data_IF_085843236549
#
_entry.id   IF_085843236549
#
_cell.length_a   1.000
_cell.length_b   1.000
_cell.length_c   1.000
_cell.angle_alpha   90.00
_cell.angle_beta   90.00
_cell.angle_gamma   90.00
#
_symmetry.space_group_name_H-M   'P 1'
#
loop_
_entity.id
_entity.type
_entity.pdbx_description
1 polymer ?
#
# COMPACT_ATOMS: atom_id res chain seq x y z
N UNK A 1 -14.70 -25.80 8.26
CA UNK A 1 -14.46 -24.72 7.10
C UNK A 1 -14.96 -23.75 6.50
N UNK A 2 -15.79 -24.01 5.42
CA UNK A 2 -16.54 -22.99 4.91
C UNK A 2 -16.59 -21.76 5.84
N UNK A 3 -16.85 -21.91 7.06
CA UNK A 3 -17.42 -20.30 8.34
C UNK A 3 -15.92 -20.16 8.76
N UNK A 4 -14.77 -20.43 8.60
CA UNK A 4 -13.73 -19.39 8.54
C UNK A 4 -13.11 -18.89 6.98
N UNK A 5 -13.07 -19.70 6.05
CA UNK A 5 -12.66 -19.03 4.97
C UNK A 5 -13.39 -17.60 4.45
N UNK A 6 -15.11 -18.01 4.13
CA UNK A 6 -15.62 -16.76 3.87
C UNK A 6 -15.35 -15.36 4.84
N UNK A 7 -15.57 -15.55 5.98
CA UNK A 7 -15.04 -14.32 6.41
C UNK A 7 -13.78 -13.71 6.45
N UNK A 8 -12.42 -14.58 6.16
CA UNK A 8 -11.11 -14.06 5.75
C UNK A 8 -11.07 -13.59 4.24
N UNK A 9 -11.56 -14.37 3.26
CA UNK A 9 -11.91 -13.60 2.41
C UNK A 9 -12.45 -11.92 2.08
N UNK A 10 -13.57 -12.04 2.91
CA UNK A 10 -14.67 -10.99 2.94
C UNK A 10 -13.75 -9.80 3.72
N UNK A 11 -13.09 -10.16 4.53
CA UNK A 11 -11.68 -9.64 5.97
C UNK A 11 -10.69 -8.72 4.60
N UNK A 12 -10.34 -9.69 4.05
CA UNK A 12 -9.27 -9.31 2.74
C UNK A 12 -9.43 -8.52 1.51
N UNK A 13 -10.54 -8.94 1.20
CA UNK A 13 -11.44 -7.96 0.43
C UNK A 13 -11.55 -6.58 0.81
N UNK A 14 -11.94 -6.16 2.06
CA UNK A 14 -12.22 -4.87 2.12
C UNK A 14 -10.93 -4.21 3.06
N UNK A 15 -10.23 -5.11 3.93
CA UNK A 15 -8.59 -3.93 3.91
C UNK A 15 -8.00 -3.76 2.23
N UNK A 16 -7.67 -4.34 1.90
CA UNK A 16 -7.96 -4.65 0.07
C UNK A 16 -8.38 -3.14 -0.44
N UNK A 17 -9.56 -3.20 -0.83
CA UNK A 17 -10.02 -2.20 -1.33
C UNK A 17 -9.81 -0.56 0.21
N UNK A 18 -9.74 -0.65 1.12
CA UNK A 18 -9.85 0.30 1.79
C UNK A 18 -8.40 0.95 1.50
N UNK A 19 -7.43 0.35 1.60
CA UNK A 19 -5.96 0.14 1.24
C UNK A 19 -6.12 0.82 0.22
N UNK A 20 -6.50 0.64 -0.66
CA UNK A 20 -6.48 1.12 -2.07
C UNK A 20 -7.35 2.07 -2.79
N UNK A 21 -8.13 2.08 -1.83
CA UNK A 21 -9.73 3.88 -2.56
C UNK A 21 -8.78 5.10 -2.31
N UNK A 22 -7.86 5.38 -1.25
CA UNK A 22 -6.91 6.46 -0.93
C UNK A 22 -6.28 6.73 -1.78
N UNK A 23 -5.15 5.63 -2.76
CA UNK A 23 -4.04 5.89 -3.59
C UNK A 23 -4.99 6.42 -4.66
N UNK A 24 -6.42 4.95 -4.77
CA UNK A 24 -7.48 5.67 -6.31
C UNK A 24 -8.12 7.08 -6.14
N UNK A 25 -8.29 7.54 -5.50
CA UNK A 25 -8.61 8.97 -5.37
C UNK A 25 -8.27 10.38 -5.19
N UNK A 26 -6.83 9.81 -4.69
CA UNK A 26 -5.53 10.98 -5.50
C UNK A 26 -4.30 10.78 -6.94
N UNK A 27 -4.40 9.63 -7.32
CA UNK A 27 -4.35 9.09 -8.83
C UNK A 27 -5.63 8.80 -9.60
N UNK A 28 -6.34 10.21 -10.11
CA UNK A 28 -7.20 8.96 -10.84
C UNK A 28 -7.24 8.70 -12.15
N UNK A 29 -6.20 9.24 -12.49
CA UNK A 29 -4.78 8.89 -13.93
C UNK A 29 -4.73 7.48 -14.15
N UNK A 30 -4.87 6.89 -12.87
CA UNK A 30 -4.17 5.32 -12.26
C UNK A 30 -5.00 4.44 -12.91
N UNK A 31 -5.40 4.40 -14.47
CA UNK A 31 -6.44 3.31 -14.29
C UNK A 31 -6.25 1.59 -13.78
N UNK A 32 -4.86 1.19 -13.66
CA UNK A 32 -4.59 0.28 -13.17
C UNK A 32 -5.22 0.02 -11.19
N UNK A 33 -4.92 1.08 -10.89
CA UNK A 33 -5.00 1.06 -9.45
C UNK A 33 -6.60 1.27 -9.18
N UNK A 34 -7.20 2.00 -9.70
CA UNK A 34 -9.02 2.21 -9.87
C UNK A 34 -9.44 1.05 -9.81
N UNK A 35 -8.76 -0.01 -11.45
CA UNK A 35 -9.56 -0.98 -11.60
C UNK A 35 -9.13 -2.31 -10.50
N UNK A 36 -7.86 -1.85 -10.10
CA UNK A 36 -7.49 -2.90 -8.89
C UNK A 36 -8.51 -2.64 -7.49
N UNK A 37 -8.78 -1.52 -7.61
CA UNK A 37 -9.66 -0.78 -6.67
C UNK A 37 -11.24 -1.71 -6.36
N UNK A 38 -11.89 -1.34 -7.62
CA UNK A 38 -12.96 -2.23 -8.38
C UNK A 38 -12.78 -3.52 -8.03
N UNK A 39 -12.16 -4.03 -8.35
CA UNK A 39 -12.07 -5.56 -8.38
C UNK A 39 -11.78 -6.14 -6.74
N UNK A 40 -11.50 -5.35 -5.66
CA UNK A 40 -11.52 -5.70 -4.09
C UNK A 40 -12.67 -5.18 -3.32
N UNK A 41 -13.23 -4.67 -4.46
CA UNK A 41 -14.64 -3.69 -4.21
C UNK A 41 -15.72 -4.41 -4.34
N UNK A 42 -15.70 -5.03 -5.42
CA UNK A 42 -16.84 -5.91 -6.12
C UNK A 42 -16.64 -7.12 -5.77
N UNK A 43 -15.59 -7.80 -5.25
CA UNK A 43 -15.23 -9.32 -4.11
C UNK A 43 -15.58 -9.30 -3.16
N UNK A 44 -15.42 -7.89 -2.07
CA UNK A 44 -15.99 -7.89 -1.07
C UNK A 44 -17.68 -7.35 -0.87
N UNK A 45 -18.02 -6.59 -1.97
CA UNK A 45 -19.71 -6.52 -2.00
C UNK A 45 -20.63 -8.04 -2.50
N UNK A 46 -19.40 -9.22 -3.53
CA UNK A 46 -19.91 -10.35 -3.17
C UNK A 46 -20.27 -11.02 -1.97
N UNK A 47 -19.02 -10.94 -1.29
CA UNK A 47 -19.30 -11.62 -0.08
C UNK A 47 -20.29 -11.14 0.58
N UNK A 48 -20.23 -9.93 0.97
CA UNK A 48 -21.50 -9.41 1.91
C UNK A 48 -22.61 -9.76 1.92
N UNK A 49 -23.11 -9.28 -0.03
CA UNK A 49 -24.40 -10.15 -0.33
C UNK A 49 -24.52 -11.79 0.17
N UNK A 50 -23.15 -12.64 0.39
CA UNK A 50 -23.57 -13.75 -0.02
C UNK A 50 -23.39 -14.23 1.94
N UNK A 51 -23.40 -13.26 2.58
CA UNK A 51 -24.02 -13.66 4.00
C UNK A 51 -25.20 -13.71 4.31
N UNK A 52 -25.55 -14.71 5.51
CA UNK A 52 -26.96 -15.15 5.23
C UNK A 52 -27.94 -13.93 6.21
N UNK A 53 -27.11 -13.12 7.04
CA UNK A 53 -28.11 -12.00 7.44
C UNK A 53 -28.67 -10.94 6.29
N UNK A 54 -27.49 -10.56 5.37
CA UNK A 54 -27.16 -9.78 4.69
C UNK A 54 -28.39 -10.38 3.04
N UNK A 55 -29.04 -11.71 3.03
CA UNK A 55 -29.23 -12.69 1.99
C UNK A 55 -30.67 -12.29 2.75
N UNK A 56 -30.99 -12.11 3.83
CA UNK A 56 -32.45 -12.71 4.26
C UNK A 56 -32.28 -10.82 4.32
N UNK A 57 -31.93 -9.94 4.67
CA UNK A 57 -32.50 -8.62 5.06
C UNK A 57 -32.60 -8.20 3.45
N UNK A 58 -31.91 -8.58 2.40
CA UNK A 58 -32.31 -8.22 1.07
C UNK A 58 -33.55 -8.61 0.24
N UNK A 59 -33.63 -9.79 0.71
CA UNK A 59 -35.13 -10.39 0.29
C UNK A 59 -36.33 -9.98 0.72
N UNK A 60 -36.02 -9.57 2.27
CA UNK A 60 -37.37 -9.05 3.11
C UNK A 60 -37.19 -7.33 2.14
N UNK A 61 -36.38 -7.11 1.88
CA UNK A 61 -36.53 -5.27 1.87
C UNK A 61 -37.11 -5.44 0.29
N UNK A 62 -36.73 -6.32 -0.86
CA UNK A 62 -37.08 -6.15 -2.43
C UNK A 62 -38.02 -7.35 -2.47
N UNK A 63 -38.67 -7.37 -1.92
CA UNK A 63 -40.04 -8.66 -1.67
C UNK A 63 -39.28 -10.05 -2.98
N UNK A 64 -38.54 -10.24 -2.80
CA UNK A 64 -38.15 -11.31 -4.03
C UNK A 64 -36.27 -11.72 -3.24
N UNK A 65 -36.27 -12.98 -2.63
CA UNK A 65 -35.35 -13.34 -2.24
C UNK A 65 -34.48 -13.44 -3.20
N UNK A 66 -34.86 -13.64 -4.68
CA UNK A 66 -33.68 -14.17 -5.64
C UNK A 66 -33.17 -13.05 -5.88
N UNK A 67 -33.15 -11.48 -5.65
CA UNK A 67 -32.45 -10.46 -5.63
C UNK A 67 -30.63 -10.81 -5.00
N UNK A 68 -30.62 -11.33 -4.19
CA UNK A 68 -29.23 -11.44 -3.45
C UNK A 68 -28.36 -12.63 -4.21
N UNK A 69 -29.16 -13.45 -5.17
CA UNK A 69 -28.35 -14.04 -6.14
C UNK A 69 -27.85 -13.51 -7.53
N UNK A 70 -28.92 -12.40 -8.14
CA UNK A 70 -27.85 -11.67 -9.05
C UNK A 70 -27.19 -10.75 -9.12
N UNK A 71 -27.37 -10.46 -7.55
CA UNK A 71 -26.12 -9.20 -7.32
C UNK A 71 -25.45 -9.54 -6.99
N UNK A 72 -24.79 -11.22 -6.25
CA UNK A 72 -23.92 -11.73 -5.81
C UNK A 72 -23.18 -12.19 -7.50
N UNK A 73 -24.05 -12.19 -8.48
CA UNK A 73 -23.51 -12.78 -9.40
C UNK A 73 -22.88 -11.98 -10.53
N UNK A 74 -23.50 -10.71 -10.20
CA UNK A 74 -23.61 -9.38 -11.01
C UNK A 74 -21.74 -9.02 -10.47
N UNK A 75 -21.93 -8.59 -9.24
CA UNK A 75 -20.33 -8.02 -8.39
C UNK A 75 -19.59 -9.20 -8.97
N UNK A 76 -19.37 -10.81 -8.82
CA UNK A 76 -18.40 -11.44 -9.72
C UNK A 76 -18.46 -11.36 -11.19
N UNK A 77 -19.26 -11.14 -11.83
CA UNK A 77 -18.90 -10.87 -13.29
C UNK A 77 -18.28 -9.69 -13.33
N UNK A 78 -18.34 -8.29 -12.77
CA UNK A 78 -18.08 -7.15 -12.71
C UNK A 78 -16.55 -7.28 -12.20
N UNK A 79 -16.02 -7.68 -10.81
CA UNK A 79 -15.05 -8.58 -10.91
C UNK A 79 -13.92 -9.07 -11.58
N UNK A 80 -14.42 -10.12 -12.18
CA UNK A 80 -13.70 -11.09 -13.39
C UNK A 80 -13.40 -10.26 -14.38
N UNK A 81 -14.00 -8.92 -14.86
CA UNK A 81 -14.19 -7.91 -15.90
C UNK A 81 -12.60 -6.87 -15.99
N UNK A 82 -13.29 -6.99 -14.57
CA UNK A 82 -11.84 -5.75 -14.23
C UNK A 82 -10.26 -6.60 -14.02
N UNK A 83 -10.15 -7.89 -13.56
CA UNK A 83 -8.86 -8.84 -13.47
C UNK A 83 -8.15 -8.55 -14.91
N UNK A 84 -8.83 -8.22 -16.22
CA UNK A 84 -8.05 -8.14 -17.50
C UNK A 84 -7.55 -6.56 -17.67
N UNK A 85 -8.07 -6.01 -16.74
CA UNK A 85 -7.88 -4.14 -17.08
C UNK A 85 -6.28 -3.93 -16.44
N UNK A 86 -6.84 -4.81 -15.11
CA UNK A 86 -5.67 -4.56 -13.90
C UNK A 86 -4.16 -4.84 -14.84
N UNK A 87 -4.47 -6.14 -15.48
CA UNK A 87 -3.35 -7.04 -15.93
C UNK A 87 -3.16 -5.98 -17.49
N UNK A 88 -3.93 -6.14 -18.17
CA UNK A 88 -3.52 -4.73 -19.45
C UNK A 88 -3.04 -3.58 -19.24
N UNK A 89 -3.28 -2.96 -17.96
CA UNK A 89 -2.64 -2.05 -17.60
C UNK A 89 -1.09 -2.14 -17.55
N UNK A 90 -1.08 -2.87 -16.84
CA UNK A 90 0.67 -3.44 -16.38
C UNK A 90 1.09 -3.70 -17.47
N UNK A 91 1.29 -4.86 -18.62
CA UNK A 91 1.89 -5.60 -19.65
C UNK A 91 1.77 -4.49 -20.82
N UNK A 92 0.65 -3.75 -21.29
CA UNK A 92 0.48 -3.53 -22.64
C UNK A 92 0.79 -1.53 -22.62
N UNK A 93 1.17 -1.11 -23.38
CA UNK A 93 0.79 0.29 -23.90
C UNK A 93 -0.17 0.90 -23.72
N UNK A 94 -0.08 1.92 -23.51
CA UNK A 94 -1.78 2.47 -22.80
C UNK A 94 -2.81 2.69 -24.03
N UNK A 95 -2.71 2.59 -25.42
CA UNK A 95 -3.83 2.59 -25.87
C UNK A 95 -4.22 1.04 -26.49
N UNK A 96 -3.59 -0.47 -26.45
CA UNK A 96 -3.77 -1.42 -26.32
C UNK A 96 -4.14 -2.02 -25.03
N UNK A 97 -3.89 -1.19 -24.15
CA UNK A 97 -4.60 -1.39 -22.13
C UNK A 97 -6.32 -0.85 -22.23
N UNK A 98 -6.32 0.13 -23.03
CA UNK A 98 -7.60 0.91 -22.94
C UNK A 98 -8.21 -0.10 -24.11
N UNK A 99 -8.38 -0.37 -25.31
CA UNK A 99 -8.84 -1.15 -25.99
C UNK A 99 -9.35 -2.54 -24.84
N UNK A 100 -8.41 -3.26 -24.92
CA UNK A 100 -8.52 -4.42 -24.11
C UNK A 100 -9.47 -4.08 -22.76
N UNK A 101 -9.85 -2.73 -22.23
CA UNK A 101 -10.30 -2.80 -20.64
C UNK A 101 -11.91 -2.43 -21.60
N UNK A 102 -11.86 -1.69 -22.31
CA UNK A 102 -13.48 -1.60 -23.06
C UNK A 102 -13.42 -2.74 -23.38
N UNK A 103 -13.45 -3.71 -24.44
CA UNK A 103 -13.08 -4.90 -24.64
C UNK A 103 -13.94 -5.74 -23.64
N UNK A 104 -13.46 -5.94 -22.23
CA UNK A 104 -13.37 -6.74 -21.11
C UNK A 104 -14.39 -5.94 -20.43
N UNK A 105 -15.13 -4.61 -19.85
CA UNK A 105 -15.98 -4.35 -19.56
C UNK A 105 -17.38 -4.25 -20.44
N UNK A 106 -16.61 -4.70 -21.95
CA UNK A 106 -18.04 -4.53 -22.80
C UNK A 106 -18.39 -5.78 -22.24
N UNK A 107 -17.43 -6.94 -22.82
CA UNK A 107 -18.05 -8.35 -22.32
C UNK A 107 -19.05 -8.48 -21.24
N UNK A 108 -18.50 -8.17 -19.48
CA UNK A 108 -18.80 -8.27 -18.47
C UNK A 108 -20.71 -7.53 -18.70
N UNK A 109 -20.86 -6.21 -19.18
CA UNK A 109 -21.68 -5.72 -19.24
C UNK A 109 -23.30 -6.59 -19.75
N UNK A 110 -22.66 -7.45 -20.93
CA UNK A 110 -23.43 -8.17 -21.56
C UNK A 110 -23.74 -9.58 -20.91
N UNK A 111 -22.49 -9.70 -20.38
CA UNK A 111 -23.04 -11.03 -19.31
C UNK A 111 -24.11 -11.17 -18.51
N UNK A 112 -23.85 -9.33 -17.70
CA UNK A 112 -24.59 -8.97 -16.67
C UNK A 112 -25.89 -8.71 -17.31
N UNK A 113 -26.16 -8.19 -18.57
CA UNK A 113 -27.17 -7.69 -18.66
C UNK A 113 -28.49 -9.62 -19.62
N UNK A 114 -27.52 -10.52 -19.72
CA UNK A 114 -28.30 -11.70 -20.23
C UNK A 114 -28.11 -12.58 -18.85
N UNK A 115 -27.56 -12.15 -17.23
CA UNK A 115 -27.97 -12.46 -16.19
C UNK A 115 -29.33 -12.10 -15.65
N UNK A 116 -29.55 -10.35 -16.00
CA UNK A 116 -30.35 -9.70 -15.68
C UNK A 116 -31.82 -10.31 -16.28
N UNK A 117 -31.50 -10.54 -17.73
CA UNK A 117 -32.81 -11.01 -18.40
C UNK A 117 -32.99 -12.50 -17.96
N UNK A 118 -32.32 -13.43 -18.42
CA UNK A 118 -32.70 -15.14 -17.26
C UNK A 118 -33.13 -14.70 -15.94
N UNK A 119 -32.70 -14.09 -14.91
CA UNK A 119 -33.14 -13.94 -14.05
C UNK A 119 -34.66 -13.08 -14.09
N UNK A 120 -35.52 -12.14 -14.78
CA UNK A 120 -36.69 -11.43 -14.68
C UNK A 120 -37.30 -13.24 -15.61
N UNK A 121 -36.57 -13.98 -16.18
CA UNK A 121 -37.65 -15.43 -16.73
C UNK A 121 -37.75 -16.58 -15.77
N UNK A 122 -36.93 -15.61 -14.43
CA UNK A 122 -37.44 -17.30 -13.60
C UNK A 122 -38.12 -17.03 -12.47
N UNK A 123 -39.02 -17.93 -12.62
CA UNK A 123 -40.04 -17.75 -11.42
C UNK A 123 -39.96 -17.73 -10.31
N UNK A 124 -40.14 -16.16 -9.49
CA UNK A 124 -40.08 -15.88 -8.16
C UNK A 124 -40.59 -16.68 -7.00
N UNK A 125 -39.90 -17.21 -6.47
CA UNK A 125 -39.65 -18.53 -4.90
C UNK A 125 -39.31 -17.76 -3.67
N UNK A 126 -39.89 -18.98 -3.04
CA UNK A 126 -39.70 -18.19 -1.42
C UNK A 126 -38.71 -18.01 -0.94
N UNK A 127 -38.66 -17.98 0.94
CA UNK A 127 -37.39 -17.74 1.21
C UNK A 127 -36.18 -19.34 0.83
N UNK A 128 -35.15 -18.98 0.53
CA UNK A 128 -33.89 -20.11 0.19
C UNK A 128 -32.69 -19.02 0.61
N UNK A 129 -31.88 -20.48 1.01
CA UNK A 129 -30.83 -19.88 1.17
C UNK A 129 -29.69 -19.97 -0.11
N UNK A 130 -28.52 -19.37 -0.35
CA UNK A 130 -27.64 -19.11 -1.53
C UNK A 130 -27.54 -20.62 -2.03
N UNK A 131 -27.01 -21.63 -0.65
CA UNK A 131 -26.72 -23.25 -1.03
C UNK A 131 -27.75 -23.70 -1.69
N UNK A 132 -29.40 -23.82 -0.98
CA UNK A 132 -30.14 -24.38 -1.36
C UNK A 132 -31.02 -23.81 -2.12
N UNK A 133 -30.71 -22.69 -3.07
CA UNK A 133 -31.48 -22.33 -3.67
C UNK A 133 -30.58 -23.03 -5.54
N UNK A 134 -29.63 -23.26 -5.57
CA UNK A 134 -28.67 -23.81 -6.22
C UNK A 134 -29.27 -25.46 -6.70
N UNK A 135 -29.31 -26.17 -5.46
CA UNK A 135 -29.78 -27.67 -5.50
C UNK A 135 -31.21 -27.76 -6.00
N UNK A 136 -32.44 -26.87 -5.42
CA UNK A 136 -33.60 -26.75 -5.70
C UNK A 136 -33.92 -26.23 -6.63
N UNK A 137 -33.42 -25.55 -7.59
CA UNK A 137 -33.68 -24.90 -9.01
C UNK A 137 -32.45 -25.53 -10.31
N UNK A 138 -31.81 -26.79 -10.29
CA UNK A 138 -30.74 -26.70 -11.31
C UNK A 138 -31.57 -28.04 -11.78
N UNK A 139 -33.08 -28.05 -11.92
CA UNK A 139 -33.70 -29.10 -12.80
C UNK A 139 -34.44 -28.23 -13.52
N UNK A 140 -34.52 -26.81 -13.30
CA UNK A 140 -35.25 -26.07 -14.12
C UNK A 140 -34.18 -25.43 -15.55
N UNK A 141 -34.86 -25.08 -16.40
CA UNK A 141 -33.92 -24.99 -18.02
C UNK A 141 -33.55 -24.13 -17.81
N UNK A 142 -34.48 -22.90 -17.45
CA UNK A 142 -34.04 -21.05 -17.15
C UNK A 142 -32.44 -21.18 -16.22
N UNK A 143 -32.77 -21.86 -15.04
CA UNK A 143 -32.18 -21.47 -14.10
C UNK A 143 -30.38 -22.29 -14.57
N UNK A 144 -30.38 -23.30 -15.36
CA UNK A 144 -29.58 -24.18 -16.25
C UNK A 144 -28.75 -23.05 -16.99
N UNK A 145 -29.68 -22.55 -18.05
CA UNK A 145 -29.17 -21.37 -19.10
C UNK A 145 -28.31 -20.39 -17.69
N UNK A 146 -28.91 -19.88 -17.07
CA UNK A 146 -28.49 -18.77 -16.50
C UNK A 146 -26.88 -19.13 -15.64
N UNK A 147 -26.93 -20.00 -14.64
CA UNK A 147 -26.16 -20.68 -14.12
C UNK A 147 -24.84 -21.16 -15.24
N UNK A 148 -25.24 -21.71 -16.39
CA UNK A 148 -24.16 -22.03 -17.49
C UNK A 148 -23.76 -20.52 -18.24
N UNK A 149 -24.47 -19.81 -18.21
CA UNK A 149 -23.78 -18.04 -18.82
C UNK A 149 -22.55 -17.50 -18.02
N UNK A 150 -23.12 -18.09 -16.53
CA UNK A 150 -22.01 -17.63 -15.52
C UNK A 150 -21.08 -18.28 -15.70
N UNK A 151 -20.88 -19.93 -15.30
CA UNK A 151 -19.68 -20.32 -15.04
C UNK A 151 -19.55 -20.41 -16.13
N UNK A 152 -19.32 -20.20 -17.57
CA UNK A 152 -18.73 -20.50 -18.97
C UNK A 152 -17.98 -18.73 -18.77
N UNK A 153 -19.04 -17.44 -18.53
CA UNK A 153 -18.58 -16.21 -18.76
C UNK A 153 -16.75 -15.98 -17.41
N UNK A 154 -17.30 -16.70 -16.45
CA UNK A 154 -16.14 -16.53 -14.94
C UNK A 154 -15.02 -17.67 -15.34
N UNK A 155 -15.55 -18.28 -16.20
CA UNK A 155 -14.30 -19.96 -16.43
C UNK A 155 -13.34 -19.30 -17.73
N UNK A 156 -14.07 -18.48 -18.25
CA UNK A 156 -12.92 -17.38 -19.48
C UNK A 156 -12.05 -17.06 -18.71
N UNK A 157 -12.83 -15.75 -18.27
CA UNK A 157 -12.23 -14.75 -17.47
C UNK A 157 -10.65 -15.35 -16.64
N UNK A 158 -11.09 -16.37 -15.84
CA UNK A 158 -10.09 -16.87 -14.91
C UNK A 158 -8.98 -17.68 -15.98
N UNK A 159 -9.45 -18.68 -17.06
CA UNK A 159 -8.62 -18.80 -18.12
C UNK A 159 -7.87 -17.86 -18.55
N UNK A 160 -8.20 -16.48 -18.80
CA UNK A 160 -7.49 -15.52 -19.42
C UNK A 160 -6.35 -14.93 -18.23
N UNK A 161 -7.18 -14.76 -17.23
CA UNK A 161 -6.24 -14.33 -15.88
C UNK A 161 -5.13 -15.42 -16.11
N UNK A 162 -5.31 -16.73 -16.03
CA UNK A 162 -4.09 -17.40 -15.44
C UNK A 162 -3.24 -17.47 -16.77
N UNK A 163 -2.73 -17.46 -17.80
CA UNK A 163 -2.61 -16.95 -19.17
C UNK A 163 -2.25 -15.72 -19.01
N UNK A 164 -2.65 -14.85 -18.88
CA UNK A 164 -2.17 -13.59 -18.63
C UNK A 164 -0.86 -12.93 -17.51
N UNK A 165 -1.18 -13.69 -16.42
CA UNK A 165 -0.49 -13.80 -14.91
C UNK A 165 0.64 -14.32 -15.61
N UNK A 166 0.71 -15.38 -15.71
CA UNK A 166 1.58 -16.32 -16.53
C UNK A 166 2.83 -15.82 -17.20
N UNK A 167 2.17 -15.40 -18.14
CA UNK A 167 2.94 -14.40 -19.79
C UNK A 167 3.59 -13.63 -18.51
N UNK A 168 3.06 -12.61 -18.21
CA UNK A 168 2.98 -11.03 -16.85
C UNK A 168 4.74 -11.52 -16.22
N UNK A 169 4.35 -12.97 -15.13
CA UNK A 169 5.55 -13.52 -14.52
C UNK A 169 6.92 -13.62 -15.07
N UNK A 170 6.33 -13.93 -16.26
CA UNK A 170 7.97 -14.20 -17.03
C UNK A 170 8.69 -13.13 -17.56
N UNK A 171 7.58 -11.74 -17.84
CA UNK A 171 8.18 -10.85 -18.21
C UNK A 171 8.79 -9.96 -17.48
N UNK A 172 8.65 -9.78 -16.19
CA UNK A 172 8.47 -8.51 -14.86
C UNK A 172 10.25 -9.35 -14.56
N UNK A 173 11.04 -8.39 -14.60
CA UNK A 173 12.49 -8.54 -13.51
C UNK A 173 12.36 -8.90 -11.85
N UNK A 174 11.56 -7.97 -11.35
CA UNK A 174 10.93 -7.92 -10.08
C UNK A 174 10.34 -9.10 -9.42
N UNK A 175 11.07 -9.57 -8.83
CA UNK A 175 11.26 -11.36 -8.11
C UNK A 175 9.94 -11.46 -7.46
N UNK A 176 9.40 -9.72 -6.81
CA UNK A 176 8.40 -10.27 -6.20
C UNK A 176 6.89 -9.89 -6.52
N UNK A 177 6.99 -8.98 -7.76
CA UNK A 177 5.92 -9.02 -8.47
C UNK A 177 5.26 -10.13 -9.81
N UNK A 178 6.60 -10.90 -10.21
CA UNK A 178 6.49 -12.45 -10.39
C UNK A 178 6.24 -13.23 -9.53
N UNK A 179 6.04 -13.17 -8.14
CA UNK A 179 5.94 -14.00 -7.22
C UNK A 179 4.42 -13.81 -7.32
N UNK A 180 4.12 -12.57 -7.45
CA UNK A 180 2.76 -12.05 -6.66
C UNK A 180 1.74 -12.55 -7.94
N UNK A 181 2.03 -12.32 -8.85
CA UNK A 181 1.28 -12.87 -10.65
C UNK A 181 1.38 -14.47 -10.55
N UNK A 182 2.44 -15.10 -10.28
CA UNK A 182 1.96 -16.49 -9.93
C UNK A 182 1.04 -17.43 -8.87
N UNK A 183 1.18 -16.61 -7.48
CA UNK A 183 -0.05 -16.76 -6.45
C UNK A 183 -0.84 -16.38 -7.10
N UNK A 184 -1.21 -15.13 -7.82
CA UNK A 184 -2.48 -14.77 -8.82
C UNK A 184 -3.07 -16.47 -9.74
N UNK A 185 -2.28 -16.20 -10.69
CA UNK A 185 -2.28 -17.54 -11.84
C UNK A 185 -2.63 -18.92 -10.70
N UNK A 186 -2.20 -19.00 -10.21
CA UNK A 186 -2.32 -20.51 -9.09
C UNK A 186 -4.20 -20.51 -8.47
N UNK A 187 -4.44 -18.96 -7.62
CA UNK A 187 -5.60 -19.11 -7.06
C UNK A 187 -6.45 -19.35 -8.58
N UNK A 188 -6.12 -18.62 -9.68
CA UNK A 188 -7.32 -18.72 -10.35
C UNK A 188 -7.63 -20.15 -11.46
N UNK A 189 -6.80 -20.51 -11.45
CA UNK A 189 -6.10 -22.15 -11.31
C UNK A 189 -6.94 -22.78 -10.43
N UNK A 190 -7.33 -22.77 -8.94
CA UNK A 190 -8.02 -23.25 -8.76
C UNK A 190 -9.91 -22.79 -8.20
N UNK A 191 -9.67 -21.79 -8.85
CA UNK A 191 -11.29 -21.27 -9.28
C UNK A 191 -11.83 -21.84 -10.17
N UNK A 192 -10.88 -22.40 -11.61
CA UNK A 192 -11.02 -23.26 -13.00
C UNK A 192 -11.87 -24.20 -12.20
N UNK A 193 -11.06 -25.06 -11.07
CA UNK A 193 -11.17 -26.42 -10.09
C UNK A 193 -13.06 -25.97 -9.67
N UNK A 194 -13.50 -25.15 -9.00
CA UNK A 194 -14.77 -24.65 -9.28
C UNK A 194 -15.75 -24.53 -10.03
N UNK A 195 -15.33 -24.33 -11.66
CA UNK A 195 -16.03 -24.13 -12.57
C UNK A 195 -16.13 -25.56 -12.78
N UNK A 196 -15.51 -26.21 -13.29
CA UNK A 196 -15.33 -27.53 -13.71
C UNK A 196 -16.35 -28.34 -12.37
N UNK A 197 -16.59 -28.19 -11.47
CA UNK A 197 -17.01 -28.86 -10.40
C UNK A 197 -18.86 -28.59 -10.39
N UNK A 198 -18.97 -27.00 -11.16
CA UNK A 198 -20.54 -26.55 -11.22
C UNK A 198 -20.47 -26.71 -12.74
N UNK A 199 -19.41 -27.21 -13.50
CA UNK A 199 -20.11 -27.76 -15.26
C UNK A 199 -20.88 -29.12 -14.95
N UNK A 200 -19.78 -29.83 -14.29
CA UNK A 200 -20.66 -31.39 -14.34
C UNK A 200 -21.86 -31.66 -13.47
N UNK A 201 -21.91 -30.87 -12.52
CA UNK A 201 -23.39 -30.86 -12.17
C UNK A 201 -24.25 -30.45 -13.29
N UNK A 202 -23.99 -29.22 -13.77
CA UNK A 202 -25.15 -28.67 -14.66
C UNK A 202 -25.45 -29.75 -15.81
N UNK A 203 -24.12 -30.71 -16.43
CA UNK A 203 -24.19 -31.60 -17.24
C UNK A 203 -25.17 -32.68 -16.70
N UNK A 204 -24.76 -33.07 -15.14
CA UNK A 204 -25.67 -34.28 -14.75
C UNK A 204 -27.22 -34.15 -14.60
N UNK A 205 -27.32 -32.42 -14.08
CA UNK A 205 -28.64 -31.82 -14.23
C UNK A 205 -29.46 -32.33 -15.44
N UNK A 206 -28.78 -31.65 -16.65
CA UNK A 206 -29.56 -31.98 -18.19
C UNK A 206 -29.80 -33.15 -18.23
N UNK A 207 -28.90 -34.41 -17.78
CA UNK A 207 -29.16 -35.53 -18.10
C UNK A 207 -30.53 -36.13 -17.48
N UNK A 208 -30.83 -35.31 -16.58
CA UNK A 208 -31.99 -35.83 -15.39
C UNK A 208 -31.24 -35.96 -14.13
N UNK A 209 -30.00 -36.10 -14.05
CA UNK A 209 -29.22 -36.47 -12.33
C UNK A 209 -29.14 -35.26 -11.60
N UNK A 210 -29.97 -34.87 -10.93
CA UNK A 210 -29.51 -33.49 -10.32
C UNK A 210 -29.03 -33.36 -8.98
N UNK A 211 -28.66 -34.47 -8.32
CA UNK A 211 -27.66 -34.59 -7.42
C UNK A 211 -26.47 -34.25 -7.27
N UNK A 212 -26.02 -33.68 -6.22
CA UNK A 212 -24.85 -33.18 -5.69
C UNK A 212 -24.52 -33.78 -5.03
N UNK A 213 -23.14 -34.85 -4.87
CA UNK A 213 -23.12 -35.06 -3.05
C UNK A 213 -22.31 -34.08 -2.38
N UNK A 214 -22.44 -34.02 -1.50
CA UNK A 214 -22.38 -32.75 -0.20
C UNK A 214 -20.31 -32.75 0.28
N UNK A 215 -19.84 -33.92 -0.19
CA UNK A 215 -18.29 -33.73 -0.36
C UNK A 215 -17.70 -32.88 -1.46
N UNK A 216 -18.17 -33.20 -3.00
CA UNK A 216 -18.13 -32.56 -3.87
C UNK A 216 -18.67 -30.97 -4.09
N UNK A 217 -19.63 -30.94 -3.50
CA UNK A 217 -20.15 -29.27 -2.61
C UNK A 217 -18.95 -28.42 -1.80
N UNK A 218 -18.80 -28.95 -1.09
CA UNK A 218 -17.75 -28.50 -0.04
C UNK A 218 -16.28 -28.71 -0.58
N UNK A 219 -15.67 -29.21 -1.62
CA UNK A 219 -15.12 -29.15 -2.45
C UNK A 219 -15.09 -28.14 -3.31
N UNK A 220 -15.95 -27.92 -3.88
CA UNK A 220 -16.47 -26.56 -4.82
C UNK A 220 -16.03 -25.49 -4.05
N UNK A 221 -16.82 -25.27 -2.63
CA UNK A 221 -16.75 -24.12 -2.02
C UNK A 221 -15.15 -23.91 -1.55
N UNK A 222 -14.57 -24.93 -1.13
CA UNK A 222 -13.10 -24.91 -0.51
C UNK A 222 -11.73 -24.39 -2.30
N UNK A 223 -12.55 -24.77 -2.93
CA UNK A 223 -11.59 -24.54 -4.41
C UNK A 223 -11.86 -22.89 -4.69
N UNK A 224 -13.32 -22.24 -4.47
CA UNK A 224 -13.12 -21.24 -4.86
C UNK A 224 -13.04 -19.67 -3.70
N UNK A 225 -13.29 -20.19 -2.23
CA UNK A 225 -12.65 -19.12 -1.39
C UNK A 225 -10.89 -19.60 -1.26
N UNK A 226 -10.31 -20.59 -1.37
CA UNK A 226 -9.42 -20.72 -1.14
C UNK A 226 -8.75 -20.18 -2.42
N UNK A 227 -8.90 -20.13 -3.63
CA UNK A 227 -8.85 -19.38 -4.92
C UNK A 227 -8.75 -17.80 -4.68
N UNK A 228 -9.50 -17.64 -4.31
CA UNK A 228 -10.14 -16.01 -4.64
C UNK A 228 -8.85 -15.53 -3.65
N UNK A 229 -8.72 -16.38 -2.26
CA UNK A 229 -7.67 -15.70 -1.50
C UNK A 229 -6.62 -15.59 -1.97
N UNK A 230 -6.15 -16.69 -2.99
CA UNK A 230 -4.77 -16.71 -3.11
C UNK A 230 -4.68 -16.04 -4.32
N UNK A 231 -5.47 -14.97 -5.27
CA UNK A 231 -6.01 -13.97 -6.35
C UNK A 231 -5.86 -12.87 -5.74
N UNK A 232 -6.61 -12.51 -4.43
CA UNK A 232 -6.71 -11.17 -3.63
C UNK A 232 -5.20 -11.00 -3.06
N UNK A 233 -4.34 -12.42 -2.22
CA UNK A 233 -3.40 -12.28 -1.67
C UNK A 233 -2.20 -11.88 -2.98
N UNK A 234 -2.70 -12.23 -3.90
CA UNK A 234 -1.58 -12.02 -5.20
C UNK A 234 -1.22 -11.18 -5.49
N UNK A 235 -2.46 -10.59 -5.98
CA UNK A 235 -2.58 -9.18 -6.20
C UNK A 235 -2.47 -8.02 -5.24
N UNK A 236 -2.15 -8.08 -4.36
CA UNK A 236 -1.83 -6.98 -2.72
C UNK A 236 -0.28 -6.85 -3.20
N UNK A 237 0.25 -8.35 -3.30
CA UNK A 237 1.23 -7.88 -2.85
C UNK A 237 2.24 -7.27 -4.08
N UNK A 238 2.10 -6.96 -5.37
CA UNK A 238 2.29 -5.61 -6.59
C UNK A 238 2.07 -4.54 -5.69
N UNK A 239 0.80 -4.11 -5.22
CA UNK A 239 -0.04 -2.91 -4.84
C UNK A 239 0.84 -2.73 -3.72
N UNK A 240 1.11 -3.58 -3.01
CA UNK A 240 1.75 -2.86 -1.21
C UNK A 240 3.30 -2.85 -1.76
N UNK A 241 3.89 -3.33 -2.66
CA UNK A 241 5.36 -3.39 -3.69
C UNK A 241 5.68 -1.78 -4.14
N UNK A 242 4.81 -1.37 -4.95
CA UNK A 242 4.98 0.16 -5.82
C UNK A 242 4.34 1.04 -5.05
N UNK A 243 3.32 0.90 -4.26
CA UNK A 243 2.80 2.18 -4.01
C UNK A 243 3.12 2.53 -2.33
N UNK A 244 3.37 1.25 -1.44
CA UNK A 244 3.42 1.38 0.11
C UNK A 244 4.70 1.51 0.79
N UNK A 245 5.65 0.33 -0.23
CA UNK A 245 7.05 0.23 0.39
C UNK A 245 7.91 1.69 -0.17
N UNK A 246 7.89 2.34 -0.92
CA UNK A 246 8.81 3.80 -1.04
C UNK A 246 8.23 4.72 0.02
N UNK A 247 6.93 4.93 0.07
CA UNK A 247 6.27 5.97 0.63
C UNK A 247 6.76 5.39 2.63
N UNK A 248 6.86 3.87 3.00
CA UNK A 248 7.29 4.27 3.90
C UNK A 248 8.71 3.76 4.52
N UNK A 249 9.39 3.35 3.13
CA UNK A 249 10.80 3.43 3.49
C UNK A 249 11.29 5.07 3.64
N UNK A 250 10.59 5.64 2.74
CA UNK A 250 11.21 7.46 2.85
C UNK A 250 10.44 8.07 4.49
N UNK A 251 9.49 7.37 4.97
CA UNK A 251 8.69 7.96 6.23
C UNK A 251 9.86 7.58 6.99
N UNK A 252 10.51 6.19 7.31
CA UNK A 252 11.61 5.54 8.30
C UNK A 252 12.75 6.17 8.25
N UNK A 253 13.35 6.67 6.87
CA UNK A 253 14.69 7.45 6.80
C UNK A 253 14.36 9.03 7.83
N UNK A 254 12.95 9.13 7.13
CA UNK A 254 13.18 11.03 7.59
C UNK A 254 12.85 10.84 9.07
N UNK A 255 12.37 10.12 9.65
CA UNK A 255 12.22 9.68 10.66
C UNK A 255 13.26 9.33 11.75
N UNK A 256 14.32 8.56 11.09
CA UNK A 256 15.75 8.20 11.36
C UNK A 256 16.70 9.44 11.61
N UNK A 257 16.98 9.64 10.42
CA UNK A 257 17.31 11.16 9.98
C UNK A 257 17.08 12.29 10.96
N UNK A 258 15.35 12.70 11.01
CA UNK A 258 14.82 13.36 11.94
C UNK A 258 15.57 13.42 13.82
N UNK A 259 15.57 11.74 14.45
CA UNK A 259 15.90 11.71 15.35
C UNK A 259 17.86 11.75 15.69
N UNK A 260 18.38 11.64 14.18
CA UNK A 260 19.99 11.66 14.26
C UNK A 260 20.26 13.23 14.69
N UNK A 261 19.33 14.26 13.99
CA UNK A 261 19.61 15.10 14.32
C UNK A 261 19.18 15.69 15.86
N UNK A 262 18.19 14.86 16.41
CA UNK A 262 17.81 15.27 17.71
C UNK A 262 18.99 15.94 18.66
N UNK A 263 19.99 14.89 19.01
CA UNK A 263 20.91 15.68 20.28
C UNK A 263 21.43 16.71 19.67
N UNK A 264 21.74 17.70 18.88
CA UNK A 264 22.56 18.43 18.47
C UNK A 264 21.42 19.60 18.33
N UNK A 265 20.56 19.36 17.62
CA UNK A 265 19.20 20.63 18.15
C UNK A 265 19.01 20.88 18.97
N UNK A 266 18.88 19.78 20.47
CA UNK A 266 18.50 19.81 21.55
C UNK A 266 19.18 20.50 22.41
N UNK A 267 20.92 20.23 22.15
CA UNK A 267 22.19 20.98 23.22
C UNK A 267 22.12 22.53 22.51
N UNK A 268 21.81 23.08 20.93
CA UNK A 268 21.61 24.55 20.53
C UNK A 268 20.18 24.95 21.30
N UNK A 269 18.96 24.20 21.23
CA UNK A 269 18.09 24.70 21.73
C UNK A 269 18.19 25.32 23.52
N UNK A 270 18.80 24.41 23.90
CA UNK A 270 18.70 24.56 25.07
C UNK A 270 19.65 26.08 25.63
N UNK A 271 20.91 26.29 24.76
CA UNK A 271 21.81 27.19 25.15
C UNK A 271 20.52 28.51 24.26
N UNK A 272 19.97 28.30 23.30
CA UNK A 272 19.23 29.77 22.67
C UNK A 272 17.91 28.61 22.19
N UNK A 273 17.20 29.46 23.50
CA UNK A 273 15.68 28.90 22.81
C UNK A 273 15.04 29.61 21.35
N UNK A 274 15.71 30.63 21.73
CA UNK A 274 14.98 31.47 20.46
C UNK A 274 15.01 31.25 19.09
N UNK A 275 16.29 30.09 18.58
CA UNK A 275 16.24 29.22 17.29
C UNK A 275 14.86 28.66 17.05
N UNK A 276 13.96 28.15 17.99
CA UNK A 276 12.82 27.46 17.70
C UNK A 276 11.42 28.50 17.33
N UNK A 277 11.46 27.77 16.10
CA UNK A 277 10.64 28.49 15.35
C UNK A 277 9.07 28.51 15.81
N UNK A 278 8.62 27.82 16.37
CA UNK A 278 7.09 27.06 17.64
C UNK A 278 7.89 26.94 18.62
N UNK A 279 7.74 27.68 19.59
CA UNK A 279 8.00 28.34 21.02
C UNK A 279 6.47 27.29 21.81
N UNK A 280 6.87 26.11 22.13
CA UNK A 280 5.51 25.58 22.86
C UNK A 280 5.02 24.04 22.82
N UNK A 281 5.26 23.81 21.46
CA UNK A 281 5.18 22.71 20.76
C UNK A 281 6.75 22.00 21.06
N UNK A 282 6.95 21.49 21.71
CA UNK A 282 7.67 20.55 22.12
C UNK A 282 7.19 19.05 21.08
N UNK A 283 8.20 18.31 20.21
CA UNK A 283 7.51 17.34 19.97
C UNK A 283 7.96 16.36 20.74
N UNK A 284 7.31 15.78 21.85
CA UNK A 284 6.98 15.01 22.70
C UNK A 284 7.23 13.76 21.70
N UNK A 285 6.68 13.57 20.89
CA UNK A 285 6.40 12.50 20.33
C UNK A 285 7.63 11.87 19.37
N UNK A 286 8.43 11.06 19.85
CA UNK A 286 9.44 10.39 19.01
C UNK A 286 9.40 9.65 17.44
N UNK A 287 7.70 9.49 17.69
CA UNK A 287 7.24 9.12 15.69
C UNK A 287 6.49 10.50 15.70
N UNK A 288 6.83 10.67 14.62
CA UNK A 288 5.82 11.80 13.74
C UNK A 288 5.15 11.25 12.37
N UNK A 289 3.86 11.86 12.64
CA UNK A 289 2.95 11.32 11.70
C UNK A 289 3.30 11.42 9.93
N UNK A 290 2.82 10.43 9.64
CA UNK A 290 3.27 9.70 8.05
C UNK A 290 3.41 11.72 7.42
N UNK A 291 2.14 11.85 7.51
CA UNK A 291 2.36 13.32 6.37
C UNK A 291 3.11 14.70 6.97
N UNK A 292 3.47 14.97 8.55
CA UNK A 292 4.52 16.18 8.55
C UNK A 292 5.94 15.51 9.05
N UNK A 293 6.45 14.02 8.89
CA UNK A 293 7.89 13.93 9.08
C UNK A 293 8.88 14.83 8.49
N UNK A 294 8.64 14.96 7.02
CA UNK A 294 9.53 15.35 6.28
C UNK A 294 9.38 17.00 6.21
N UNK A 295 8.67 17.66 6.88
CA UNK A 295 8.21 19.11 6.80
C UNK A 295 9.07 19.40 8.14
N UNK A 296 8.29 18.36 9.02
CA UNK A 296 9.32 18.36 10.86
C UNK A 296 10.91 18.25 10.50
N UNK A 297 11.45 17.29 9.61
CA UNK A 297 12.75 17.29 9.37
C UNK A 297 13.26 18.80 8.81
N UNK A 298 12.71 19.15 7.84
CA UNK A 298 13.19 20.02 6.95
C UNK A 298 13.47 21.37 7.99
N UNK A 299 12.33 21.64 9.16
CA UNK A 299 12.28 22.78 9.80
C UNK A 299 13.19 22.48 10.97
N UNK A 300 13.57 21.26 11.35
CA UNK A 300 14.77 20.90 12.56
C UNK A 300 15.94 21.64 11.86
N UNK A 301 16.22 21.02 10.27
CA UNK A 301 17.22 21.19 9.83
C UNK A 301 17.62 23.37 10.04
N UNK A 302 16.65 23.77 9.43
CA UNK A 302 16.80 25.70 9.67
C UNK A 302 16.70 25.98 11.28
N UNK A 303 16.24 25.26 12.34
CA UNK A 303 16.51 25.66 13.31
C UNK A 303 18.04 25.14 13.74
N UNK A 304 18.15 24.20 13.13
CA UNK A 304 19.90 24.24 13.34
C UNK A 304 20.50 25.21 12.76
N UNK A 305 20.19 25.51 11.59
CA UNK A 305 21.35 26.56 10.97
C UNK A 305 21.16 27.88 11.52
N UNK A 306 19.55 28.17 12.08
CA UNK A 306 19.80 29.21 12.66
C UNK A 306 20.83 29.72 14.15
N UNK A 307 20.69 28.55 14.61
CA UNK A 307 21.63 28.23 16.01
C UNK A 307 23.23 28.39 15.44
N UNK A 308 23.36 28.18 14.41
CA UNK A 308 24.27 27.76 13.70
C UNK A 308 24.82 29.53 13.45
N UNK A 309 24.26 30.48 12.69
CA UNK A 309 24.04 32.18 12.55
C UNK A 309 24.62 32.74 13.96
N UNK A 310 23.69 32.27 15.09
CA UNK A 310 23.38 32.90 16.03
C UNK A 310 25.48 32.51 16.90
N UNK A 311 25.34 31.42 16.42
CA UNK A 311 26.86 30.89 17.61
C UNK A 311 27.85 31.71 16.14
N UNK A 312 28.02 31.44 15.60
CA UNK A 312 29.23 32.36 14.54
C UNK A 312 29.50 33.74 14.97
N UNK A 313 29.11 34.23 16.35
CA UNK A 313 29.94 35.57 16.77
C UNK A 313 30.85 34.76 18.07
N UNK A 314 30.70 33.53 18.51
CA UNK A 314 31.66 33.08 19.20
C UNK A 314 32.53 31.69 18.61
N UNK A 315 33.05 31.74 17.40
CA UNK A 315 33.82 31.15 16.97
C UNK A 315 35.29 31.59 16.94
N UNK A 316 36.01 30.60 17.32
CA UNK A 316 37.56 30.83 18.08
C UNK A 316 38.24 30.50 17.08
N UNK A 317 39.19 30.84 16.59
CA UNK A 317 39.85 30.56 15.22
C UNK A 317 40.98 29.31 15.97
N UNK A 318 41.69 29.49 16.73
CA UNK A 318 42.30 28.23 17.44
C UNK A 318 41.75 26.61 17.53
N UNK A 319 40.30 26.72 17.92
CA UNK A 319 39.50 25.40 17.51
C UNK A 319 39.83 25.34 16.17
N UNK A 320 39.21 25.83 15.26
CA UNK A 320 39.51 25.29 13.69
C UNK A 320 40.56 24.71 13.53
N UNK A 321 41.96 25.70 13.75
CA UNK A 321 43.35 25.38 13.36
C UNK A 321 43.36 23.90 13.84
N UNK A 322 42.80 23.71 15.41
CA UNK A 322 43.55 22.46 16.46
C UNK A 322 42.65 21.20 16.11
N UNK A 323 41.75 21.75 15.90
CA UNK A 323 40.54 20.53 15.14
C UNK A 323 41.02 19.85 13.99
N UNK A 324 40.92 20.94 12.96
CA UNK A 324 40.98 20.65 11.53
C UNK A 324 43.12 19.70 11.64
N UNK A 325 43.94 20.28 12.24
CA UNK A 325 45.23 19.49 12.47
C UNK A 325 45.10 17.80 12.91
N UNK A 326 43.96 18.16 13.84
CA UNK A 326 43.97 16.68 14.69
C UNK A 326 42.95 15.68 13.89
N UNK A 327 42.15 16.26 13.07
CA UNK A 327 41.42 15.40 12.07
C UNK A 327 42.08 15.00 10.75
N UNK A 328 42.39 15.72 10.15
CA UNK A 328 43.76 15.46 9.89
C UNK A 328 44.61 14.52 9.88
N UNK A 329 45.09 14.25 11.02
CA UNK A 329 46.26 13.46 11.59
C UNK A 329 45.25 12.37 11.88
N UNK A 330 43.97 12.00 12.15
CA UNK A 330 43.35 10.74 11.83
C UNK A 330 42.79 10.37 10.49
N UNK A 331 43.42 11.00 9.29
CA UNK A 331 43.12 11.05 7.82
C UNK A 331 41.80 10.88 7.27
N UNK A 332 40.91 11.88 8.65
CA UNK A 332 39.73 12.73 7.51
C UNK A 332 39.45 13.49 6.66
N UNK A 333 39.34 13.53 5.72
CA UNK A 333 39.44 14.68 4.08
C UNK A 333 37.99 15.18 4.05
N UNK A 334 38.08 15.78 2.83
CA UNK A 334 37.07 16.57 2.53
C UNK A 334 35.53 17.46 3.09
N UNK A 335 34.61 16.56 2.77
CA UNK A 335 33.21 17.06 3.80
C UNK A 335 33.22 16.21 4.81
N UNK A 336 33.81 15.25 4.90
CA UNK A 336 34.17 14.50 6.41
C UNK A 336 34.62 15.35 7.64
N UNK A 337 36.10 15.70 6.68
CA UNK A 337 36.83 16.52 7.40
C UNK A 337 36.42 18.04 8.14
N UNK A 338 35.61 18.60 7.17
CA UNK A 338 34.81 19.97 7.51
C UNK A 338 33.59 19.51 8.46
N UNK A 339 32.80 18.48 8.48
CA UNK A 339 31.64 18.38 9.39
C UNK A 339 32.45 17.63 10.66
N UNK A 340 33.56 17.20 11.00
CA UNK A 340 34.22 16.98 12.28
C UNK A 340 34.90 18.33 12.74
N UNK A 341 35.12 18.99 12.22
CA UNK A 341 35.56 20.52 12.52
C UNK A 341 34.86 21.50 12.91
N UNK A 342 33.68 21.51 11.73
CA UNK A 342 32.13 22.44 12.74
C UNK A 342 32.11 21.61 13.69
N UNK A 343 31.54 20.23 13.94
CA UNK A 343 31.05 19.62 15.07
C UNK A 343 32.04 20.20 16.70
N UNK A 344 33.32 20.42 16.43
CA UNK A 344 34.11 20.67 17.31
C UNK A 344 34.02 22.81 17.38
N UNK A 345 34.15 23.18 16.61
CA UNK A 345 33.61 24.47 16.63
C UNK A 345 32.12 24.77 17.16
N UNK A 346 31.16 23.87 17.07
CA UNK A 346 30.15 24.25 17.52
C UNK A 346 30.43 23.80 19.30
N UNK A 347 30.69 22.56 19.88
CA UNK A 347 31.27 22.56 21.02
C UNK A 347 31.68 23.86 21.74
N UNK A 348 32.58 24.29 21.27
CA UNK A 348 33.33 24.73 21.67
C UNK A 348 32.79 26.68 21.80
N UNK A 349 31.70 27.17 20.47
CA UNK A 349 30.98 28.05 20.30
C UNK A 349 29.94 27.97 21.12
N UNK A 350 29.34 26.50 22.04
CA UNK A 350 28.10 26.53 23.03
C UNK A 350 28.76 27.03 24.83
N UNK A 351 30.15 26.20 24.43
CA UNK A 351 30.98 26.73 25.81
C UNK A 351 31.36 28.45 26.06
N UNK A 352 31.74 28.86 24.66
CA UNK A 352 32.36 30.33 24.67
C UNK A 352 30.70 31.67 24.93
N UNK A 353 30.28 30.73 24.46
CA UNK A 353 29.02 31.35 25.40
C UNK A 353 28.28 31.31 26.62
N UNK A 354 28.43 30.28 26.74
CA UNK A 354 27.98 30.36 28.17
C UNK A 354 29.09 31.01 29.08
N UNK A 355 30.44 30.98 28.81
CA UNK A 355 31.26 31.86 29.47
C UNK A 355 31.45 33.85 29.29
N UNK A 356 30.30 33.69 28.45
CA UNK A 356 30.23 35.03 27.62
C UNK A 356 31.45 35.68 26.91
N UNK A 357 32.10 34.44 26.62
CA UNK A 357 33.60 34.44 25.82
C UNK A 357 33.18 35.11 24.47
N UNK A 358 34.09 36.09 23.31
CA UNK A 358 33.71 36.30 22.31
C UNK A 358 35.53 36.48 21.53
N UNK A 359 36.07 35.98 20.43
CA UNK A 359 37.50 36.16 20.07
C UNK A 359 36.85 37.90 19.50
N UNK A 360 38.35 38.56 19.06
CA UNK A 360 38.43 39.49 18.57
C UNK A 360 37.48 39.57 17.11
N UNK A 361 38.19 38.57 16.10
CA UNK A 361 37.91 38.46 15.27
C UNK A 361 36.99 36.35 14.86
N UNK A 362 36.17 36.55 14.62
CA UNK A 362 35.07 35.40 15.12
C UNK A 362 35.68 34.53 13.50
N UNK A 363 36.11 33.55 13.61
CA UNK A 363 36.55 32.13 12.45
C UNK A 363 35.15 31.95 11.66
N UNK A 364 35.36 31.62 10.59
CA UNK A 364 34.19 30.80 9.80
C UNK A 364 34.15 29.38 10.16
N UNK A 365 32.38 28.86 10.04
CA UNK A 365 32.50 27.24 10.18
C UNK A 365 33.40 26.72 9.08
N UNK A 366 33.61 25.79 9.44
CA UNK A 366 34.40 24.88 8.44
C UNK A 366 33.88 24.00 6.88
N UNK A 367 32.24 24.17 7.64
CA UNK A 367 31.36 23.52 6.35
C UNK A 367 31.11 24.27 5.29
N UNK A 368 31.08 25.81 5.93
CA UNK A 368 30.50 27.29 5.11
C UNK A 368 30.97 26.61 3.59
N UNK A 369 32.57 26.19 3.26
CA UNK A 369 33.00 26.02 2.05
C UNK A 369 32.02 25.28 0.89
N UNK A 370 31.35 24.29 2.02
CA UNK A 370 30.59 23.36 0.53
C UNK A 370 28.61 24.14 0.69
N UNK A 371 28.26 25.17 1.40
CA UNK A 371 27.08 25.59 0.98
C UNK A 371 26.64 26.29 -0.47
N UNK A 372 27.39 26.41 -0.82
CA UNK A 372 27.26 26.47 -2.66
C UNK A 372 26.95 25.28 -3.42
N UNK A 373 27.46 24.21 -2.80
CA UNK A 373 26.93 22.77 -3.22
C UNK A 373 25.64 22.46 -2.62
N UNK A 374 25.25 23.19 -2.24
CA UNK A 374 23.84 22.70 -1.54
C UNK A 374 22.51 23.23 -2.27
N UNK A 375 22.06 22.17 -3.02
CA UNK A 375 20.59 22.47 -4.35
C UNK A 375 19.41 22.30 -3.46
N UNK A 376 19.62 21.01 -2.98
CA UNK A 376 18.07 20.69 -2.60
C UNK A 376 18.13 20.88 -0.92
N UNK A 377 17.38 20.92 0.15
CA UNK A 377 16.92 20.49 0.95
C UNK A 377 17.65 19.04 1.50
N UNK A 378 17.70 18.21 0.50
CA UNK A 378 18.25 16.78 0.56
C UNK A 378 19.60 16.72 1.44
N UNK A 379 20.38 17.87 0.46
CA UNK A 379 21.47 17.85 0.40
C UNK A 379 21.94 18.59 2.04
N UNK A 380 21.13 19.16 2.45
CA UNK A 380 21.26 19.97 3.48
C UNK A 380 21.36 19.62 4.86
N UNK A 381 20.37 18.12 4.53
CA UNK A 381 20.08 17.37 5.62
C UNK A 381 21.39 16.34 5.52
N UNK A 382 21.68 15.85 4.64
CA UNK A 382 22.66 15.29 4.70
C UNK A 382 23.88 15.59 4.74
N UNK A 383 24.60 17.10 5.02
CA UNK A 383 25.59 17.81 5.34
C UNK A 383 25.35 17.60 7.06
N UNK A 384 24.20 18.23 7.65
CA UNK A 384 23.33 18.31 9.18
C UNK A 384 24.06 17.10 9.41
N UNK A 385 23.57 15.63 8.84
CA UNK A 385 23.79 14.46 9.49
C UNK A 385 25.19 14.00 9.55
N UNK A 386 26.28 14.60 8.78
CA UNK A 386 27.78 14.51 8.93
C UNK A 386 27.81 15.29 9.81
N UNK A 387 28.09 16.44 10.41
CA UNK A 387 27.62 17.42 11.36
C UNK A 387 27.86 16.42 12.56
N UNK A 388 26.12 16.19 12.34
CA UNK A 388 25.88 15.33 13.61
C UNK A 388 26.41 13.76 14.28
N UNK A 389 26.87 13.42 13.07
CA UNK A 389 27.85 12.24 13.37
C UNK A 389 28.98 12.29 14.13
N UNK A 390 29.59 13.59 13.51
CA UNK A 390 30.85 13.98 14.91
C UNK A 390 30.56 14.61 16.00
N UNK A 391 29.09 15.02 16.32
CA UNK A 391 28.81 15.52 17.51
C UNK A 391 28.22 14.54 18.37
N UNK A 392 29.48 14.34 19.01
CA UNK A 392 29.51 13.34 20.63
C UNK A 392 29.00 14.87 21.70
N UNK A 393 27.22 14.39 22.06
CA UNK A 393 27.00 15.03 22.81
C UNK A 393 27.54 14.91 24.30
N UNK A 394 28.44 15.73 25.12
CA UNK A 394 29.39 15.58 25.69
C UNK A 394 28.38 15.27 27.16
N UNK A 395 28.40 14.18 27.85
CA UNK A 395 27.90 14.10 28.80
C UNK A 395 28.01 15.28 30.35
N UNK A 396 27.86 16.46 29.95
CA UNK A 396 28.04 17.06 31.11
C UNK A 396 27.53 17.27 32.57
N UNK A 397 27.52 16.86 33.56
CA UNK A 397 27.35 16.46 34.78
C UNK A 397 25.89 16.88 35.38
N UNK A 398 25.19 15.96 36.03
CA UNK A 398 23.62 16.74 36.31
C UNK A 398 23.92 17.59 37.52
N UNK A 399 23.26 18.96 36.86
CA UNK A 399 23.28 19.90 37.85
C UNK A 399 22.18 19.16 38.77
N UNK A 400 21.98 18.79 39.85
CA UNK A 400 21.19 18.82 41.29
C UNK A 400 21.00 20.41 41.72
N UNK A 401 19.96 20.88 41.54
CA UNK A 401 19.65 21.81 42.51
C UNK A 401 18.27 21.43 43.08
#
# INVERSE_FOLDING_TARGET
MQQLLHPLCLTLAVAGFCLLLRPARRHPRDTALTALAGVYGFCALSFLVSLEPTWIHLGEVTNSHSIALLASFACVIAQVSLQPVVLACWILPPDAARRAARTSLLAGAAVIAGLVLLFALLPTTGPTTPQTFTARHLGVGVYQAYLGLYISAYGAGQALLVVGCLRAARRTDEVWVARGLRIVGAGALLTLGYCAIRLTALLAAVRGDARIPAAVEHLAWACADGGTLMVLTGFLVPALGVHLVPGVRGWLRAQQQYRTLGPLWEVMHRSMPAIALQPGRRPTRVNLPVWNVSWQLYRRCVEIRDGQWALAVHLEPAVREASGTRHCGHGLRDGELAAAITADQLHAALAARHDGRRPAVPAEYADSVRHPDLRTPEDDVRELLRIAAHFTAAAQPSHRH
#
